data_IF_901745050953
#
_entry.id   IF_901745050953
#
_cell.length_a   1.000
_cell.length_b   1.000
_cell.length_c   1.000
_cell.angle_alpha   90.00
_cell.angle_beta   90.00
_cell.angle_gamma   90.00
#
_symmetry.space_group_name_H-M   'P 1'
#
loop_
_entity.id
_entity.type
_entity.pdbx_description
1 polymer ?
#
# COMPACT_ATOMS: atom_id res chain seq x y z
N UNK A 1 16.53 13.20 -12.76
CA UNK A 1 16.23 14.16 -11.91
C UNK A 1 17.08 15.32 -11.35
N UNK A 2 15.73 16.49 -11.32
CA UNK A 2 16.32 17.87 -11.42
C UNK A 2 16.49 18.33 -10.00
N UNK A 3 17.28 18.62 -9.29
CA UNK A 3 17.69 19.18 -7.84
C UNK A 3 17.21 20.65 -8.20
N UNK A 4 16.53 21.29 -7.32
CA UNK A 4 16.07 23.24 -7.20
C UNK A 4 16.35 23.38 -5.92
N UNK A 5 16.96 24.68 -5.32
CA UNK A 5 16.95 24.95 -4.39
C UNK A 5 16.34 26.23 -4.09
N UNK A 6 15.26 26.36 -3.69
CA UNK A 6 14.16 27.64 -3.46
C UNK A 6 14.82 28.00 -1.85
N UNK A 7 14.48 29.47 -1.26
CA UNK A 7 14.87 29.77 -0.20
C UNK A 7 15.48 28.53 0.61
N UNK A 8 16.80 27.89 0.22
CA UNK A 8 17.68 27.38 1.53
C UNK A 8 16.94 26.15 1.31
N UNK A 9 16.22 25.75 0.83
CA UNK A 9 15.59 23.91 1.15
C UNK A 9 15.59 23.44 -0.49
N UNK A 10 15.78 22.46 -0.59
CA UNK A 10 16.01 21.38 -1.55
C UNK A 10 14.69 20.62 -1.86
N UNK A 11 14.57 20.30 -3.10
CA UNK A 11 13.63 20.51 -3.65
C UNK A 11 13.81 19.49 -4.84
N UNK A 12 13.31 18.29 -5.21
CA UNK A 12 13.16 17.54 -6.59
C UNK A 12 11.92 17.18 -7.59
N UNK A 13 12.72 18.00 -8.65
CA UNK A 13 11.82 18.12 -9.59
C UNK A 13 11.51 16.73 -10.74
N UNK A 14 10.20 16.44 -10.37
CA UNK A 14 9.53 14.96 -11.42
C UNK A 14 8.72 14.97 -11.95
N UNK A 15 8.86 14.56 -13.51
CA UNK A 15 7.62 14.36 -14.42
C UNK A 15 6.52 13.89 -13.68
N UNK A 16 5.46 14.21 -14.35
CA UNK A 16 3.80 13.53 -13.00
C UNK A 16 4.04 12.07 -13.48
N UNK A 17 4.21 11.76 -14.60
CA UNK A 17 4.38 10.00 -14.56
C UNK A 17 4.84 9.38 -13.36
N UNK A 18 6.39 10.04 -13.06
CA UNK A 18 6.97 9.31 -12.21
C UNK A 18 6.39 9.83 -10.90
N UNK A 19 5.60 10.88 -10.56
CA UNK A 19 4.96 10.84 -9.05
C UNK A 19 3.76 10.28 -9.12
N UNK A 20 2.76 10.01 -10.20
CA UNK A 20 1.26 9.26 -9.75
C UNK A 20 2.36 7.84 -9.67
N UNK A 21 3.51 6.84 -10.32
CA UNK A 21 3.86 5.90 -9.38
C UNK A 21 4.84 5.67 -8.17
N UNK A 22 5.44 7.34 -7.91
CA UNK A 22 5.98 7.23 -6.20
C UNK A 22 4.74 7.13 -5.57
N UNK A 23 3.51 7.87 -5.70
CA UNK A 23 1.97 8.11 -5.18
C UNK A 23 1.55 6.56 -4.69
N UNK A 24 1.48 5.83 -6.01
CA UNK A 24 0.66 3.88 -5.77
C UNK A 24 2.01 3.64 -5.74
N UNK A 25 3.56 3.64 -5.36
CA UNK A 25 4.11 3.13 -4.39
C UNK A 25 3.79 3.27 -2.96
N UNK A 26 3.98 4.28 -2.77
CA UNK A 26 3.49 5.15 -1.18
C UNK A 26 2.42 4.40 -0.88
N UNK A 27 1.77 4.61 -1.58
CA UNK A 27 0.23 4.09 -0.77
C UNK A 27 0.12 2.46 -0.93
N UNK A 28 0.97 1.93 -1.37
CA UNK A 28 1.21 0.36 -1.14
C UNK A 28 2.43 0.19 -0.12
N UNK A 29 2.82 1.06 0.51
CA UNK A 29 3.73 0.92 1.17
C UNK A 29 3.14 0.44 2.27
N UNK A 30 1.87 0.34 2.71
CA UNK A 30 1.35 0.07 3.97
C UNK A 30 1.49 -1.74 3.68
N UNK A 31 2.31 -2.50 4.18
CA UNK A 31 2.76 -4.03 4.20
C UNK A 31 2.09 -4.67 3.03
N UNK A 32 3.16 -5.59 2.38
CA UNK A 32 2.97 -6.52 1.53
C UNK A 32 1.71 -7.26 2.30
N UNK A 33 0.25 -7.00 2.17
CA UNK A 33 -0.53 -7.52 2.42
C UNK A 33 -0.57 -8.90 1.87
N UNK A 34 -0.87 -10.13 2.92
CA UNK A 34 -1.02 -11.30 2.61
C UNK A 34 -1.67 -11.53 1.18
N UNK A 35 -1.16 -11.79 0.00
CA UNK A 35 -2.31 -12.41 -0.44
C UNK A 35 -2.40 -13.47 -0.48
N UNK A 36 -3.43 -14.07 -0.27
CA UNK A 36 -3.79 -15.14 -0.44
C UNK A 36 -4.56 -15.81 -1.62
N UNK A 37 -4.09 -17.05 -2.29
CA UNK A 37 -4.66 -17.58 -2.96
C UNK A 37 -6.32 -17.49 -2.89
N UNK A 38 -7.43 -17.67 -3.72
CA UNK A 38 -8.66 -18.34 -3.94
C UNK A 38 -8.98 -19.16 -2.45
N UNK A 39 -8.26 -20.19 -2.31
CA UNK A 39 -9.04 -21.21 -1.40
C UNK A 39 -8.47 -20.78 -0.50
N UNK A 40 -7.02 -20.00 -0.27
CA UNK A 40 -6.62 -19.57 1.03
C UNK A 40 -7.53 -18.85 1.57
N UNK A 41 -8.05 -17.69 0.97
CA UNK A 41 -8.70 -16.81 1.21
C UNK A 41 -10.35 -17.07 1.77
N UNK A 42 -10.74 -18.34 0.82
CA UNK A 42 -11.92 -18.66 1.25
C UNK A 42 -12.16 -19.44 2.71
N UNK A 43 -10.69 -19.89 3.26
CA UNK A 43 -10.44 -20.85 4.49
C UNK A 43 -10.47 -19.89 5.46
N UNK A 44 -10.01 -18.63 4.82
CA UNK A 44 -9.41 -17.73 6.07
C UNK A 44 -10.69 -17.18 6.90
N UNK A 45 -11.21 -16.78 5.71
CA UNK A 45 -12.66 -16.38 5.81
C UNK A 45 -13.39 -16.92 6.71
N UNK A 46 -14.02 -18.33 6.12
CA UNK A 46 -14.57 -19.05 7.39
C UNK A 46 -13.96 -18.94 8.35
N UNK A 47 -13.05 -18.95 8.72
CA UNK A 47 -12.56 -19.10 9.94
C UNK A 47 -12.58 -17.97 11.20
N UNK A 48 -12.60 -16.61 10.43
CA UNK A 48 -12.77 -15.22 11.21
C UNK A 48 -14.56 -15.77 11.90
N UNK A 49 -15.29 -16.08 10.39
CA UNK A 49 -16.48 -16.11 10.80
C UNK A 49 -17.31 -17.12 11.98
N UNK A 50 -16.11 -17.84 11.54
CA UNK A 50 -16.87 -19.22 13.20
C UNK A 50 -16.22 -18.27 14.29
N UNK A 51 -15.55 -18.10 14.44
CA UNK A 51 -14.47 -16.98 16.04
C UNK A 51 -15.39 -15.86 16.11
N UNK A 52 -15.77 -15.11 15.25
CA UNK A 52 -17.29 -14.31 15.33
C UNK A 52 -18.54 -14.67 15.81
N UNK A 53 -18.90 -15.95 15.30
CA UNK A 53 -20.02 -16.49 16.01
C UNK A 53 -20.25 -16.86 17.05
N UNK A 54 -19.26 -17.23 17.31
CA UNK A 54 -18.96 -17.97 19.04
C UNK A 54 -18.68 -16.51 20.05
N UNK A 55 -17.76 -15.23 20.16
CA UNK A 55 -18.20 -14.20 20.46
C UNK A 55 -19.49 -13.40 20.65
N UNK A 56 -20.77 -14.21 20.36
CA UNK A 56 -21.45 -13.78 20.91
C UNK A 56 -22.22 -14.74 21.52
#
# INVERSE_FOLDING_TARGET
MTHLTIENKKYVLIPEENYQALQKIAALKNHPEKTFSIDEARAHSKKLIGKWATEK
#
